data_IF_262201722463
#
_entry.id   IF_262201722463
#
_cell.length_a   1.000
_cell.length_b   1.000
_cell.length_c   1.000
_cell.angle_alpha   90.00
_cell.angle_beta   90.00
_cell.angle_gamma   90.00
#
_symmetry.space_group_name_H-M   'P 1'
#
loop_
_entity.id
_entity.type
_entity.pdbx_description
1 polymer ?
#
# COMPACT_ATOMS: atom_id res chain seq x y z
N UNK A 1 31.38 51.45 61.06
CA UNK A 1 32.05 50.67 59.97
C UNK A 1 31.64 49.28 59.97
N UNK A 2 30.81 48.88 58.81
CA UNK A 2 30.24 47.49 59.02
C UNK A 2 29.98 47.44 57.42
N UNK A 3 30.51 46.77 56.25
CA UNK A 3 30.26 46.59 55.08
C UNK A 3 29.16 45.73 54.53
N UNK A 4 28.31 46.59 53.87
CA UNK A 4 27.42 46.25 52.68
C UNK A 4 28.01 45.10 51.78
N UNK A 5 27.45 43.69 52.30
CA UNK A 5 27.78 42.16 50.96
C UNK A 5 26.60 42.92 49.96
N UNK A 6 27.09 43.35 48.64
CA UNK A 6 25.86 42.79 47.65
C UNK A 6 25.53 41.46 47.30
N UNK A 7 23.94 41.13 47.38
CA UNK A 7 23.45 39.99 47.16
C UNK A 7 23.07 40.06 45.69
N UNK A 8 24.22 40.18 44.89
CA UNK A 8 23.97 39.45 43.30
C UNK A 8 23.16 38.58 43.22
N UNK A 9 21.53 38.71 42.83
CA UNK A 9 20.47 37.85 42.77
C UNK A 9 20.91 37.73 41.24
N UNK A 10 21.20 36.21 40.66
CA UNK A 10 21.56 35.14 39.50
C UNK A 10 19.86 35.04 39.19
N UNK A 11 18.97 35.75 38.38
CA UNK A 11 18.17 35.55 38.06
C UNK A 11 18.09 34.17 36.86
N UNK A 12 17.57 33.02 37.62
CA UNK A 12 17.53 31.64 36.44
C UNK A 12 16.68 32.46 35.26
N UNK A 13 16.86 32.65 34.11
CA UNK A 13 15.69 32.70 32.96
C UNK A 13 15.45 31.44 32.22
N UNK A 14 14.46 30.96 32.75
CA UNK A 14 13.64 29.28 32.10
C UNK A 14 13.64 30.15 30.77
N UNK A 15 14.01 29.71 30.12
CA UNK A 15 13.41 29.86 28.32
C UNK A 15 12.72 28.18 28.23
N UNK A 16 11.19 28.65 28.43
CA UNK A 16 10.62 28.01 28.11
C UNK A 16 10.37 28.04 26.63
N UNK A 17 11.11 26.99 25.88
CA UNK A 17 10.42 27.25 24.16
C UNK A 17 9.28 26.41 24.03
N UNK A 18 8.03 27.26 23.56
CA UNK A 18 7.08 26.42 22.96
C UNK A 18 7.37 25.87 22.09
N UNK A 19 7.69 24.64 21.68
CA UNK A 19 7.34 24.25 20.44
C UNK A 19 6.34 24.39 19.76
N UNK A 20 5.82 25.14 19.10
CA UNK A 20 4.54 25.16 18.21
C UNK A 20 4.76 24.36 17.38
N UNK A 21 3.22 23.55 17.71
CA UNK A 21 3.00 22.14 17.36
C UNK A 21 3.00 22.77 15.66
N UNK A 22 3.49 22.25 14.32
CA UNK A 22 2.87 22.82 13.00
C UNK A 22 1.56 22.13 13.07
N UNK A 23 0.55 23.18 12.87
CA UNK A 23 -0.98 22.12 12.44
C UNK A 23 -0.81 21.20 11.33
N UNK A 24 -2.08 20.21 11.38
CA UNK A 24 -1.81 19.03 10.76
C UNK A 24 -1.94 19.30 9.06
N UNK A 25 -1.30 19.17 8.15
CA UNK A 25 -1.86 19.53 6.86
C UNK A 25 -3.01 19.05 6.34
N UNK A 26 -3.83 20.39 5.95
CA UNK A 26 -4.92 19.98 5.23
C UNK A 26 -5.25 18.70 4.11
N UNK A 27 -6.19 18.32 3.41
CA UNK A 27 -6.17 17.27 2.38
C UNK A 27 -5.85 17.90 1.19
N UNK A 28 -6.15 18.88 0.85
CA UNK A 28 -5.33 19.96 -0.36
C UNK A 28 -3.95 19.95 -0.11
N UNK A 29 -2.91 20.03 0.43
CA UNK A 29 -1.73 20.17 0.92
C UNK A 29 -1.17 18.96 1.10
N UNK A 30 -1.90 17.71 1.45
CA UNK A 30 -1.29 16.03 1.07
C UNK A 30 -1.17 15.71 -0.34
N UNK A 31 -2.35 16.36 -1.04
CA UNK A 31 -2.75 15.86 -2.16
C UNK A 31 -1.35 16.48 -3.18
N UNK A 32 -1.08 17.85 -2.99
CA UNK A 32 -0.08 19.01 -3.60
C UNK A 32 1.55 18.01 -3.18
N UNK A 33 1.37 17.35 -1.78
CA UNK A 33 2.68 16.75 -1.81
C UNK A 33 2.59 15.39 -2.59
N UNK A 34 1.69 14.75 -2.08
CA UNK A 34 1.90 13.36 -2.88
C UNK A 34 2.01 13.34 -4.79
N UNK A 35 1.11 14.73 -5.17
CA UNK A 35 1.47 14.97 -6.87
C UNK A 35 3.07 15.52 -6.85
N UNK A 36 3.67 15.94 -6.66
CA UNK A 36 5.21 16.26 -6.44
C UNK A 36 6.09 15.09 -6.32
N UNK A 37 5.70 14.40 -5.76
CA UNK A 37 6.15 13.02 -5.19
C UNK A 37 6.73 11.94 -6.67
N UNK A 38 7.60 11.26 -6.81
CA UNK A 38 7.99 10.76 -7.92
C UNK A 38 7.24 8.96 -7.52
N UNK A 39 6.15 8.51 -8.68
CA UNK A 39 5.12 7.26 -8.43
C UNK A 39 6.34 6.28 -8.92
N UNK A 40 6.22 5.06 -8.40
CA UNK A 40 6.93 3.88 -8.94
C UNK A 40 5.66 3.03 -8.76
N UNK A 41 5.77 2.59 -10.51
CA UNK A 41 4.49 1.23 -10.49
C UNK A 41 5.03 0.18 -10.07
N UNK A 42 4.51 -0.90 -9.20
CA UNK A 42 4.59 -2.09 -8.65
C UNK A 42 3.87 -3.14 -8.73
N UNK A 43 2.70 -2.67 -9.90
CA UNK A 43 1.59 -3.81 -10.19
C UNK A 43 1.88 -4.63 -12.44
N UNK A 44 2.65 -5.98 -12.00
CA UNK A 44 2.48 -6.39 -13.13
C UNK A 44 0.84 -6.50 -13.95
N UNK A 45 1.32 -5.87 -15.38
CA UNK A 45 0.14 -5.84 -16.10
C UNK A 45 -0.63 -7.44 -15.70
N UNK A 46 -1.70 -7.60 -15.66
CA UNK A 46 -2.54 -8.51 -15.85
C UNK A 46 -3.37 -8.81 -17.61
N UNK A 47 -2.74 -10.07 -18.09
CA UNK A 47 -2.86 -11.06 -18.97
C UNK A 47 -3.10 -12.47 -18.87
N UNK A 48 -3.40 -12.93 -20.45
CA UNK A 48 -3.33 -14.72 -20.41
C UNK A 48 -2.87 -15.06 -19.94
N UNK A 49 -2.14 -15.87 -19.19
CA UNK A 49 -0.86 -16.74 -19.18
C UNK A 49 -0.28 -16.37 -17.80
N UNK A 50 -0.43 -15.16 -17.29
CA UNK A 50 0.28 -14.80 -16.22
C UNK A 50 0.18 -15.84 -15.38
N UNK A 51 1.56 -15.87 -14.45
CA UNK A 51 1.71 -17.08 -13.47
C UNK A 51 0.29 -17.44 -12.18
N UNK A 52 0.56 -18.38 -12.06
CA UNK A 52 -0.53 -18.97 -10.74
C UNK A 52 0.21 -19.65 -9.91
N UNK A 53 -0.72 -19.68 -8.93
CA UNK A 53 -0.13 -20.57 -7.93
C UNK A 53 -0.74 -22.20 -8.21
N UNK A 54 0.52 -23.29 -8.55
CA UNK A 54 0.01 -24.40 -8.92
C UNK A 54 -1.28 -25.50 -8.18
N UNK A 55 -1.54 -25.06 -7.14
CA UNK A 55 -2.26 -25.47 -6.37
C UNK A 55 -4.17 -25.42 -6.64
N UNK A 56 -3.99 -24.38 -7.90
CA UNK A 56 -5.31 -24.00 -8.05
C UNK A 56 -5.71 -24.85 -9.18
N UNK A 57 -7.20 -25.43 -9.37
CA UNK A 57 -7.12 -26.16 -10.26
C UNK A 57 -7.00 -25.86 -11.44
N UNK A 58 -6.88 -26.39 -12.98
CA UNK A 58 -6.55 -26.34 -14.03
C UNK A 58 -7.78 -25.12 -14.75
N UNK A 59 -7.62 -24.49 -15.30
CA UNK A 59 -8.59 -23.44 -15.64
C UNK A 59 -9.38 -23.62 -16.97
N UNK A 60 -10.25 -24.44 -16.74
CA UNK A 60 -11.30 -24.87 -17.68
C UNK A 60 -11.35 -23.41 -18.18
N UNK A 61 -11.79 -23.63 -19.89
CA UNK A 61 -12.72 -22.28 -20.68
C UNK A 61 -13.17 -21.33 -19.88
N UNK A 62 -13.37 -20.55 -19.39
CA UNK A 62 -14.31 -19.60 -18.87
C UNK A 62 -14.02 -19.47 -17.36
N UNK A 63 -13.09 -20.34 -17.02
CA UNK A 63 -12.72 -20.32 -15.62
C UNK A 63 -11.64 -19.37 -15.39
N UNK A 64 -11.39 -18.43 -16.51
CA UNK A 64 -9.76 -18.17 -16.20
C UNK A 64 -10.76 -16.83 -16.52
N UNK A 65 -9.64 -15.48 -16.59
CA UNK A 65 -9.86 -14.34 -17.46
C UNK A 65 -10.14 -13.73 -18.71
N UNK A 66 -11.82 -13.66 -18.74
CA UNK A 66 -11.93 -14.03 -20.29
C UNK A 66 -12.39 -12.74 -20.68
N UNK A 67 -11.47 -12.00 -21.02
CA UNK A 67 -11.97 -10.47 -21.40
C UNK A 67 -12.86 -10.79 -23.04
N UNK A 68 -14.45 -10.96 -22.78
CA UNK A 68 -15.15 -11.12 -23.74
C UNK A 68 -15.62 -9.60 -24.20
N UNK A 69 -14.94 -9.15 -24.78
CA UNK A 69 -14.85 -7.78 -25.75
C UNK A 69 -17.00 -8.06 -26.56
N UNK A 70 -17.19 -6.95 -25.63
CA UNK A 70 -19.15 -7.10 -26.18
C UNK A 70 -19.11 -6.56 -27.35
N UNK A 71 -19.60 -6.98 -28.40
CA UNK A 71 -19.13 -6.40 -29.85
C UNK A 71 -20.49 -5.01 -29.88
N UNK A 72 -21.38 -5.35 -29.54
CA UNK A 72 -22.57 -4.29 -29.22
C UNK A 72 -22.26 -2.90 -28.44
N UNK A 73 -21.66 -2.73 -27.89
CA UNK A 73 -21.66 -1.85 -27.10
C UNK A 73 -19.88 -0.83 -27.41
N UNK A 74 -19.03 -1.36 -28.50
CA UNK A 74 -18.23 -1.27 -29.30
C UNK A 74 -18.29 0.01 -30.12
N UNK A 75 -19.54 -0.30 -30.60
CA UNK A 75 -20.28 0.37 -31.95
C UNK A 75 -21.34 1.51 -31.30
N UNK A 76 -20.85 1.79 -30.16
CA UNK A 76 -21.33 2.93 -29.31
C UNK A 76 -20.06 3.63 -28.44
N UNK A 77 -19.38 3.53 -28.79
CA UNK A 77 -17.85 3.55 -28.35
C UNK A 77 -17.69 3.58 -26.83
N UNK A 78 -17.91 2.08 -26.55
CA UNK A 78 -18.20 1.94 -24.78
C UNK A 78 -16.93 0.60 -24.85
N UNK A 79 -15.88 0.25 -25.00
CA UNK A 79 -15.27 -0.92 -24.31
C UNK A 79 -15.38 -1.46 -23.36
N UNK A 80 -16.60 -2.37 -23.15
CA UNK A 80 -16.66 -2.91 -22.15
C UNK A 80 -15.88 -4.32 -21.94
N UNK A 81 -15.51 -5.11 -21.36
CA UNK A 81 -14.91 -6.55 -21.39
C UNK A 81 -15.25 -6.80 -20.13
N UNK A 82 -16.08 -7.75 -20.12
CA UNK A 82 -16.11 -9.04 -19.09
C UNK A 82 -14.86 -9.70 -18.09
N UNK A 83 -14.18 -9.44 -16.81
CA UNK A 83 -13.11 -9.83 -16.11
C UNK A 83 -13.48 -10.18 -15.23
N UNK A 84 -13.13 -12.01 -14.76
CA UNK A 84 -13.25 -12.59 -13.42
C UNK A 84 -11.69 -12.98 -13.36
N UNK A 85 -11.02 -12.57 -12.68
CA UNK A 85 -9.69 -13.11 -11.88
C UNK A 85 -10.31 -13.76 -10.60
N UNK A 86 -8.93 -15.18 -10.65
CA UNK A 86 -9.07 -15.64 -9.62
C UNK A 86 -8.74 -14.58 -8.37
N UNK A 87 -9.05 -15.03 -7.00
CA UNK A 87 -8.83 -14.22 -6.17
C UNK A 87 -7.33 -13.98 -5.43
N UNK A 88 -6.10 -14.54 -6.36
CA UNK A 88 -4.96 -14.66 -5.72
C UNK A 88 -3.84 -15.06 -7.49
N UNK A 89 -4.73 -13.66 -7.71
CA UNK A 89 -3.72 -13.65 -9.36
C UNK A 89 -3.32 -12.77 -9.94
N UNK A 90 -1.79 -12.77 -10.06
CA UNK A 90 -0.72 -11.66 -10.91
C UNK A 90 -0.69 -10.42 -9.27
N UNK A 91 -0.67 -9.38 -9.20
CA UNK A 91 -0.13 -8.38 -7.94
C UNK A 91 -1.61 -8.70 -7.31
N UNK A 92 -1.72 -8.39 -6.40
CA UNK A 92 -2.97 -9.05 -5.35
C UNK A 92 -2.38 -8.43 -4.14
N UNK A 93 -3.87 -8.20 -3.22
CA UNK A 93 -3.85 -7.83 -1.96
C UNK A 93 -4.40 -9.43 -0.50
N UNK A 94 -3.61 -9.83 0.10
CA UNK A 94 -4.34 -10.82 1.03
C UNK A 94 -4.65 -10.51 2.31
N UNK A 95 -6.25 -10.64 2.49
CA UNK A 95 -6.57 -10.14 3.69
C UNK A 95 -7.03 -10.97 4.60
N UNK A 96 -6.94 -11.01 6.15
CA UNK A 96 -6.33 -11.83 6.93
C UNK A 96 -7.40 -12.87 6.58
N UNK A 97 -8.44 -12.91 6.09
CA UNK A 97 -9.45 -13.83 5.89
C UNK A 97 -9.07 -14.59 4.93
N UNK A 98 -7.67 -14.79 4.37
CA UNK A 98 -7.30 -15.77 3.30
C UNK A 98 -6.15 -16.89 4.25
N UNK A 99 -6.05 -16.49 5.32
CA UNK A 99 -5.43 -17.73 5.99
C UNK A 99 -6.71 -18.05 7.28
N UNK A 100 -7.70 -17.36 8.00
CA UNK A 100 -8.05 -17.78 9.20
C UNK A 100 -9.74 -17.13 8.56
N UNK A 101 -10.69 -18.33 8.77
CA UNK A 101 -12.14 -18.51 8.57
C UNK A 101 -12.48 -17.47 9.77
N UNK A 102 -13.91 -16.75 9.17
CA UNK A 102 -14.01 -15.74 9.69
C UNK A 102 -13.63 -14.18 10.50
N UNK A 103 -12.21 -14.17 9.89
CA UNK A 103 -11.89 -12.95 9.91
C UNK A 103 -12.08 -11.71 9.10
N UNK A 104 -11.23 -10.69 9.10
CA UNK A 104 -11.60 -9.35 8.10
C UNK A 104 -11.27 -9.97 6.62
N UNK A 105 -12.39 -9.54 6.05
CA UNK A 105 -12.09 -9.60 4.42
C UNK A 105 -11.41 -7.94 3.80
N UNK A 106 -10.99 -8.06 2.63
CA UNK A 106 -10.58 -6.83 1.86
C UNK A 106 -11.60 -5.81 2.01
N UNK A 107 -13.04 -6.00 1.83
CA UNK A 107 -13.90 -4.68 1.90
C UNK A 107 -13.77 -4.22 3.74
N UNK A 108 -13.24 -5.09 4.34
CA UNK A 108 -13.34 -4.80 5.97
C UNK A 108 -11.93 -3.78 6.33
N UNK A 109 -11.24 -3.27 5.70
CA UNK A 109 -9.83 -2.86 5.61
C UNK A 109 -10.39 -1.64 5.25
N UNK A 110 -9.64 -1.00 5.92
CA UNK A 110 -10.08 1.28 5.64
C UNK A 110 -9.00 1.34 4.95
N UNK A 111 -9.54 2.50 3.96
CA UNK A 111 -8.15 3.07 3.29
C UNK A 111 -7.14 3.37 3.94
N UNK A 112 -7.24 3.82 5.18
CA UNK A 112 -6.41 4.71 6.15
C UNK A 112 -4.95 3.64 6.40
N UNK A 113 -5.38 2.25 6.40
CA UNK A 113 -4.99 0.89 6.85
C UNK A 113 -3.86 0.76 5.03
N UNK A 114 -4.70 0.97 4.44
CA UNK A 114 -3.70 0.79 2.99
C UNK A 114 -2.60 1.86 2.44
N UNK A 115 -2.32 3.04 3.71
CA UNK A 115 -1.26 3.85 3.35
C UNK A 115 -0.58 3.86 4.18
N UNK A 116 0.77 2.95 4.15
CA UNK A 116 1.79 2.97 5.08
C UNK A 116 2.85 2.88 4.55
N UNK A 117 4.51 3.01 5.49
CA UNK A 117 5.46 3.40 4.99
C UNK A 117 6.21 2.16 4.88
N UNK A 118 6.72 1.67 3.57
CA UNK A 118 7.47 0.62 2.87
C UNK A 118 8.56 0.80 3.00
N UNK A 119 9.08 -0.70 3.46
CA UNK A 119 10.47 -0.52 3.93
C UNK A 119 10.89 -1.70 2.96
N UNK A 120 12.19 -1.41 2.30
CA UNK A 120 12.86 -2.42 1.32
C UNK A 120 13.66 -3.00 1.43
N UNK A 121 13.80 -4.15 1.98
CA UNK A 121 15.15 -4.74 2.40
C UNK A 121 16.05 -6.22 1.14
N UNK A 122 17.29 -5.59 0.72
CA UNK A 122 17.74 -5.90 -0.39
C UNK A 122 18.27 -7.16 0.10
N UNK A 123 18.26 -8.89 -0.01
CA UNK A 123 19.07 -9.66 0.00
C UNK A 123 19.77 -10.40 -1.25
N UNK A 124 20.96 -10.07 -1.55
CA UNK A 124 22.24 -10.24 -2.04
C UNK A 124 22.76 -11.59 -2.30
N UNK A 125 22.01 -12.77 -0.96
CA UNK A 125 22.94 -14.39 -1.46
C UNK A 125 21.88 -14.87 -2.03
N UNK A 126 22.61 -15.84 -2.81
CA UNK A 126 22.05 -17.13 -4.16
C UNK A 126 21.07 -17.33 -3.21
N UNK A 127 19.31 -17.46 -3.64
CA UNK A 127 18.54 -17.76 -3.82
C UNK A 127 18.69 -19.65 -4.72
N UNK A 128 18.70 -20.48 -3.74
CA UNK A 128 18.75 -21.55 -4.52
C UNK A 128 17.25 -22.08 -5.01
N UNK A 129 16.74 -22.23 -5.94
CA UNK A 129 15.52 -22.90 -6.57
C UNK A 129 14.91 -24.23 -5.53
N UNK A 130 14.51 -24.05 -4.36
CA UNK A 130 14.09 -25.56 -3.57
C UNK A 130 13.18 -26.35 -4.93
N UNK A 131 13.03 -26.98 -5.36
CA UNK A 131 12.59 -27.59 -6.38
C UNK A 131 11.05 -27.17 -5.77
N UNK A 132 9.99 -27.33 -6.13
CA UNK A 132 8.22 -27.29 -5.44
C UNK A 132 8.38 -29.06 -6.13
N UNK A 133 8.77 -30.16 -5.26
CA UNK A 133 8.20 -31.42 -5.74
C UNK A 133 6.46 -31.28 -5.22
N UNK A 134 5.93 -31.59 -6.15
CA UNK A 134 4.51 -32.20 -6.18
C UNK A 134 3.99 -33.85 -5.95
#
# INVERSE_FOLDING_TARGET
MMRAKELTSLGLVVLITAAARAAEPTLLENQKILESAKFIELTHAFEPGIPRWPGFPDEKAGDGVSVRKRPRLARHGIFNGDFYPRRAMGTHVDPPAHFIKGIRTVDQISPKEMILALVVSTFTARWQKIPITH
#
